data_IF_597291821821
#
_entry.id   IF_597291821821
#
_cell.length_a   1.000
_cell.length_b   1.000
_cell.length_c   1.000
_cell.angle_alpha   90.00
_cell.angle_beta   90.00
_cell.angle_gamma   90.00
#
_symmetry.space_group_name_H-M   'P 1'
#
loop_
_entity.id
_entity.type
_entity.pdbx_description
1 polymer ?
#
# COMPACT_ATOMS: atom_id res chain seq x y z
N UNK A 1 8.67 -21.52 6.58
CA UNK A 1 9.38 -20.64 7.69
C UNK A 1 8.85 -19.49 8.08
N UNK A 2 8.92 -19.64 9.33
CA UNK A 2 8.26 -18.42 9.81
C UNK A 2 9.27 -17.96 11.31
N UNK A 3 9.42 -16.71 10.94
CA UNK A 3 10.52 -16.09 11.46
C UNK A 3 10.12 -14.51 12.66
N UNK A 4 10.05 -14.72 13.74
CA UNK A 4 9.62 -14.19 14.56
C UNK A 4 10.86 -12.72 14.95
N UNK A 5 11.08 -11.53 15.08
CA UNK A 5 11.62 -10.81 15.70
C UNK A 5 10.85 -9.65 16.38
N UNK A 6 11.84 -8.93 17.23
CA UNK A 6 11.72 -7.70 17.79
C UNK A 6 12.49 -6.66 18.36
N UNK A 7 14.06 -7.11 17.50
CA UNK A 7 15.25 -6.28 17.84
C UNK A 7 15.42 -5.30 16.46
N UNK A 8 16.39 -5.65 15.57
CA UNK A 8 16.94 -4.60 14.79
C UNK A 8 17.58 -5.78 13.23
N UNK A 9 16.52 -6.09 12.84
CA UNK A 9 17.10 -6.38 11.22
C UNK A 9 17.77 -5.09 10.34
N UNK A 10 18.63 -5.42 10.29
CA UNK A 10 19.49 -5.15 9.52
C UNK A 10 19.12 -5.42 8.26
N UNK A 11 19.29 -6.44 7.53
CA UNK A 11 19.24 -6.85 6.23
C UNK A 11 18.21 -8.24 6.06
N UNK A 12 17.17 -8.52 5.76
CA UNK A 12 16.86 -9.83 4.64
C UNK A 12 16.53 -9.90 3.77
N UNK A 13 16.63 -11.04 3.07
CA UNK A 13 16.89 -11.04 1.73
C UNK A 13 16.23 -12.67 1.34
N UNK A 14 15.13 -12.58 0.52
CA UNK A 14 14.54 -13.90 0.05
C UNK A 14 14.15 -13.74 -1.20
N UNK A 15 14.24 -15.21 -2.06
CA UNK A 15 13.88 -15.04 -3.19
C UNK A 15 12.64 -16.42 -3.10
N UNK A 16 12.37 -17.03 -2.34
CA UNK A 16 11.46 -18.20 -1.80
C UNK A 16 10.17 -18.02 -1.29
N UNK A 17 9.40 -18.97 -0.88
CA UNK A 17 8.12 -18.96 -0.16
C UNK A 17 8.86 -18.05 1.45
N UNK A 18 8.88 -17.55 1.94
CA UNK A 18 8.64 -16.93 2.86
C UNK A 18 7.46 -16.96 3.50
N UNK A 19 6.77 -17.98 4.41
CA UNK A 19 5.72 -18.64 4.75
C UNK A 19 5.08 -17.27 6.18
N UNK A 20 5.97 -16.86 7.12
CA UNK A 20 5.95 -15.85 7.67
C UNK A 20 6.49 -15.07 8.50
N UNK A 21 6.27 -13.51 8.51
CA UNK A 21 7.63 -12.84 9.21
C UNK A 21 7.01 -12.08 10.19
N UNK A 22 6.95 -12.44 10.96
CA UNK A 22 6.49 -11.23 12.38
C UNK A 22 7.47 -10.30 13.03
N UNK A 23 7.32 -8.92 12.93
CA UNK A 23 8.23 -7.82 13.44
C UNK A 23 7.20 -7.15 14.39
N UNK A 24 7.96 -6.83 15.17
CA UNK A 24 7.81 -5.51 16.35
C UNK A 24 8.85 -4.51 16.58
N UNK A 25 10.03 -4.90 15.79
CA UNK A 25 10.85 -4.30 16.30
C UNK A 25 11.38 -2.87 15.26
N UNK A 26 13.03 -2.68 14.70
CA UNK A 26 13.33 -2.12 13.76
C UNK A 26 13.89 -3.05 12.43
N UNK A 27 13.17 -3.15 11.47
CA UNK A 27 13.52 -3.28 9.59
C UNK A 27 14.27 -2.56 8.94
N UNK A 28 15.45 -2.59 8.75
CA UNK A 28 16.33 -1.20 8.08
C UNK A 28 16.28 -1.57 6.53
N UNK A 29 16.18 -2.77 6.33
CA UNK A 29 15.89 -3.26 4.74
C UNK A 29 15.28 -4.72 4.66
N UNK A 30 14.10 -5.00 4.20
CA UNK A 30 13.50 -6.08 3.79
C UNK A 30 13.23 -6.02 2.37
N UNK A 31 13.97 -7.58 1.32
CA UNK A 31 13.75 -7.84 0.13
C UNK A 31 13.04 -8.90 0.00
N UNK A 32 11.95 -9.23 -1.24
CA UNK A 32 12.07 -10.43 -1.25
C UNK A 32 11.03 -10.44 -2.94
N UNK A 33 11.24 -11.64 -3.42
CA UNK A 33 10.88 -11.65 -4.93
C UNK A 33 9.89 -13.23 -5.18
N UNK A 34 9.25 -13.42 -4.06
CA UNK A 34 8.88 -14.76 -3.94
C UNK A 34 7.45 -14.70 -3.58
N UNK A 35 7.32 -15.33 -2.44
CA UNK A 35 6.11 -14.87 -1.97
C UNK A 35 5.49 -14.95 -0.06
N UNK A 36 5.30 -13.29 0.43
CA UNK A 36 5.92 -13.31 1.52
C UNK A 36 4.52 -13.08 2.26
N UNK A 37 4.07 -13.36 3.31
CA UNK A 37 3.44 -13.35 4.66
C UNK A 37 4.49 -12.30 5.50
N UNK A 38 3.81 -10.88 5.84
CA UNK A 38 4.36 -9.87 6.56
C UNK A 38 3.42 -9.12 7.87
N UNK A 39 3.39 -9.47 8.86
CA UNK A 39 2.86 -8.95 10.24
C UNK A 39 3.75 -8.22 10.83
N UNK A 40 3.98 -6.86 11.01
CA UNK A 40 4.75 -5.90 11.88
C UNK A 40 3.98 -4.97 12.65
N UNK A 41 4.58 -4.69 13.25
CA UNK A 41 3.99 -3.57 14.68
C UNK A 41 5.21 -2.54 15.27
N UNK A 42 6.19 -2.88 14.14
CA UNK A 42 7.58 -1.84 14.59
C UNK A 42 8.13 -1.13 14.17
N UNK A 43 8.66 -0.74 13.00
CA UNK A 43 9.36 0.22 11.94
C UNK A 43 10.10 -0.66 10.47
N UNK A 44 9.55 -0.50 9.94
CA UNK A 44 10.35 -0.56 8.40
C UNK A 44 10.76 0.70 7.54
N UNK A 45 11.66 0.57 7.69
CA UNK A 45 12.65 1.69 7.07
C UNK A 45 12.57 1.40 5.29
N UNK A 46 12.75 0.12 4.54
CA UNK A 46 12.58 0.05 3.40
C UNK A 46 12.03 -1.55 3.01
N UNK A 47 11.19 -1.87 2.83
CA UNK A 47 10.13 -2.73 1.89
C UNK A 47 10.50 -3.20 0.36
N UNK A 48 10.84 -3.60 -0.14
CA UNK A 48 10.72 -4.04 -1.55
C UNK A 48 10.62 -5.34 -1.89
N UNK A 49 9.48 -5.48 -2.12
CA UNK A 49 8.95 -6.75 -3.20
C UNK A 49 8.56 -6.62 -4.87
N UNK A 50 9.05 -7.82 -5.38
CA UNK A 50 8.56 -7.83 -6.91
C UNK A 50 8.03 -9.75 -7.06
N UNK A 51 7.81 -10.24 -6.00
CA UNK A 51 7.15 -11.77 -5.85
C UNK A 51 5.11 -11.22 -5.53
N UNK A 52 4.67 -11.85 -4.63
CA UNK A 52 3.41 -12.00 -4.01
C UNK A 52 3.57 -12.03 -2.24
N UNK A 53 3.05 -11.00 -2.19
CA UNK A 53 2.57 -9.79 -1.35
C UNK A 53 1.00 -9.59 -0.19
N UNK A 54 1.89 -10.52 0.95
CA UNK A 54 0.15 -9.96 2.40
C UNK A 54 0.84 -9.22 2.88
N UNK A 55 1.32 -7.87 3.81
CA UNK A 55 0.85 -7.22 4.56
C UNK A 55 0.19 -6.86 5.57
N UNK A 56 0.62 -6.96 6.50
CA UNK A 56 -0.35 -6.46 7.67
C UNK A 56 0.53 -5.27 8.92
N UNK A 57 0.43 -4.17 8.50
CA UNK A 57 0.98 -3.22 9.24
C UNK A 57 0.21 -2.18 10.90
N UNK A 58 1.08 -2.30 11.75
CA UNK A 58 0.09 -1.52 13.01
C UNK A 58 1.56 -0.46 12.96
N UNK A 59 2.41 -0.71 12.17
CA UNK A 59 3.54 0.25 12.30
C UNK A 59 3.70 1.58 12.41
N UNK A 60 4.98 1.70 11.36
CA UNK A 60 5.50 2.96 10.18
C UNK A 60 6.42 2.12 9.12
N UNK A 61 5.50 2.03 7.99
CA UNK A 61 6.50 2.00 6.71
C UNK A 61 6.78 3.30 5.64
N UNK A 62 8.34 3.19 6.10
CA UNK A 62 8.99 4.57 5.86
C UNK A 62 8.61 4.88 4.03
N UNK A 63 8.75 3.43 3.56
CA UNK A 63 8.82 3.08 2.26
C UNK A 63 8.66 1.92 1.44
N UNK A 64 7.95 1.48 1.23
CA UNK A 64 7.46 -0.27 -0.08
C UNK A 64 7.67 0.42 -1.28
N UNK A 65 7.91 -0.54 -1.79
CA UNK A 65 8.16 -0.58 -3.48
C UNK A 65 7.54 -2.01 -3.63
N UNK A 66 6.58 -2.16 -4.84
CA UNK A 66 6.33 -3.32 -5.32
C UNK A 66 6.26 -3.23 -6.60
N UNK A 67 6.43 -4.32 -7.12
CA UNK A 67 6.56 -4.53 -8.80
C UNK A 67 5.88 -6.11 -9.16
N UNK A 68 5.25 -6.35 -8.17
CA UNK A 68 4.88 -7.69 -7.87
C UNK A 68 3.00 -7.56 -8.13
N UNK A 69 2.82 -8.43 -7.12
CA UNK A 69 1.10 -8.32 -6.87
C UNK A 69 0.90 -8.69 -5.19
N UNK A 70 0.69 -7.24 -5.12
CA UNK A 70 0.07 -6.87 -3.25
C UNK A 70 -1.39 -7.75 -3.34
N UNK A 71 -1.00 -9.22 -2.96
CA UNK A 71 -2.78 -9.68 -2.74
C UNK A 71 -3.43 -8.91 -1.54
N UNK A 72 -2.72 -8.74 -0.53
CA UNK A 72 -3.47 -8.03 0.50
C UNK A 72 -2.43 -6.68 1.11
N UNK A 73 -2.74 -5.53 1.62
CA UNK A 73 -1.98 -4.74 2.40
C UNK A 73 -2.86 -4.21 3.29
N UNK A 74 -3.12 -4.47 4.56
CA UNK A 74 -3.50 -3.42 5.86
C UNK A 74 -2.48 -2.87 6.33
N UNK A 75 -2.85 -1.63 6.54
CA UNK A 75 -2.13 -0.64 6.92
C UNK A 75 -2.89 0.03 7.87
N UNK A 76 -2.72 0.01 9.65
CA UNK A 76 -2.93 1.41 10.55
C UNK A 76 -2.33 2.20 10.97
N UNK A 77 -1.18 2.37 10.07
CA UNK A 77 0.32 3.53 10.34
C UNK A 77 0.20 4.55 9.63
N UNK A 78 1.84 4.68 9.21
CA UNK A 78 2.08 5.49 8.43
C UNK A 78 3.20 5.12 7.51
N UNK A 79 2.40 5.11 5.68
CA UNK A 79 3.00 4.56 4.89
C UNK A 79 3.35 6.04 3.55
N UNK A 80 4.12 5.09 2.68
CA UNK A 80 5.03 5.41 1.56
C UNK A 80 4.83 4.22 1.05
N UNK A 81 3.73 4.26 -0.32
CA UNK A 81 3.82 3.07 -1.18
C UNK A 81 3.77 3.58 -2.45
N UNK A 82 5.06 2.64 -3.53
CA UNK A 82 5.45 2.98 -5.23
C UNK A 82 4.81 1.44 -5.08
N UNK A 83 3.79 1.62 -6.31
CA UNK A 83 3.36 0.11 -6.50
C UNK A 83 3.71 0.19 -8.36
N UNK A 84 4.22 -0.67 -9.07
CA UNK A 84 4.18 -0.95 -11.04
C UNK A 84 3.32 -2.02 -11.29
N UNK A 85 3.00 -2.99 -10.53
CA UNK A 85 2.24 -4.46 -10.67
C UNK A 85 0.82 -4.49 -10.15
N UNK A 86 0.62 -5.39 -9.08
CA UNK A 86 -1.11 -5.25 -8.61
C UNK A 86 -1.53 -5.19 -7.40
N UNK A 87 -2.16 -4.62 -7.32
CA UNK A 87 -2.67 -4.28 -5.65
C UNK A 87 -4.19 -4.74 -6.04
N UNK A 88 -4.53 -6.05 -5.31
CA UNK A 88 -5.42 -6.78 -5.27
C UNK A 88 -6.44 -6.15 -4.60
N UNK A 89 -5.94 -5.63 -3.17
CA UNK A 89 -6.59 -5.16 -1.99
C UNK A 89 -5.91 -4.00 -0.68
N UNK A 90 -6.04 -2.65 -1.27
CA UNK A 90 -5.31 -2.39 0.39
C UNK A 90 -6.45 -1.96 0.90
N UNK A 91 -6.55 -1.68 1.77
CA UNK A 91 -6.91 -1.00 3.11
C UNK A 91 -5.68 -0.47 3.89
N UNK A 92 -6.30 0.74 4.15
CA UNK A 92 -5.64 1.95 4.84
C UNK A 92 -6.77 2.38 6.11
N UNK A 93 -6.08 2.81 7.22
CA UNK A 93 -7.09 3.25 8.38
C UNK A 93 -6.02 4.30 9.38
N UNK A 94 -4.92 4.25 8.77
CA UNK A 94 -3.60 5.27 9.37
C UNK A 94 -3.11 6.74 8.09
N UNK A 95 -2.31 7.07 7.87
CA UNK A 95 -1.90 7.66 7.42
C UNK A 95 -1.02 7.34 5.92
N UNK A 96 -1.60 7.12 4.98
CA UNK A 96 -0.55 7.33 3.64
C UNK A 96 -0.49 8.60 3.03
N UNK A 97 1.05 9.01 3.39
CA UNK A 97 1.39 10.16 3.11
C UNK A 97 1.91 10.12 1.48
N UNK A 98 1.87 8.85 0.59
CA UNK A 98 2.07 8.63 -0.75
C UNK A 98 1.91 7.52 -1.14
N UNK A 99 1.18 7.46 -2.05
CA UNK A 99 0.62 5.98 -2.99
C UNK A 99 0.68 6.92 -4.29
N UNK A 100 1.76 5.82 -4.72
CA UNK A 100 1.79 6.35 -6.54
C UNK A 100 1.44 4.92 -6.74
N UNK A 101 0.74 4.70 -7.73
CA UNK A 101 0.37 3.38 -8.86
C UNK A 101 0.54 3.63 -9.95
N UNK A 102 1.47 2.45 -11.08
CA UNK A 102 1.35 2.73 -12.42
C UNK A 102 0.95 1.44 -12.69
N UNK A 103 0.37 0.65 -12.17
CA UNK A 103 0.30 -0.50 -12.81
C UNK A 103 -1.92 -0.75 -12.53
N UNK A 104 -2.07 -1.98 -11.53
CA UNK A 104 -3.54 -2.04 -11.76
C UNK A 104 -4.24 -2.61 -10.13
N UNK A 105 -4.98 -1.43 -9.45
CA UNK A 105 -5.23 -1.32 -7.81
C UNK A 105 -7.16 -1.81 -8.07
N UNK A 106 -7.49 -3.57 -7.49
CA UNK A 106 -8.78 -3.73 -8.14
C UNK A 106 -9.42 -3.17 -6.68
N UNK A 107 -9.09 -2.87 -5.64
CA UNK A 107 -9.68 -2.13 -4.54
C UNK A 107 -9.09 -1.43 -3.77
N UNK A 108 -8.92 -0.10 -3.25
CA UNK A 108 -8.61 0.57 -2.34
C UNK A 108 -9.21 1.32 -1.39
N UNK A 109 -9.31 1.10 -0.19
CA UNK A 109 -9.78 1.59 1.02
C UNK A 109 -9.56 2.42 1.87
N UNK A 110 -9.86 3.62 2.05
CA UNK A 110 -9.26 4.15 2.99
C UNK A 110 -10.41 5.01 4.15
N UNK A 111 -10.08 5.22 5.29
CA UNK A 111 -10.56 5.73 6.74
C UNK A 111 -9.60 6.57 7.21
N UNK A 112 -8.67 7.23 6.99
CA UNK A 112 -7.33 7.67 7.26
C UNK A 112 -7.06 8.99 6.33
N UNK A 113 -6.28 9.36 6.35
CA UNK A 113 -5.65 10.07 5.43
C UNK A 113 -4.64 9.91 4.28
N UNK A 114 -5.03 10.10 3.28
CA UNK A 114 -4.14 10.31 1.87
C UNK A 114 -3.55 11.34 1.60
N UNK A 115 -2.38 12.00 2.55
CA UNK A 115 -1.29 13.55 1.60
C UNK A 115 -1.81 13.63 0.13
N UNK A 116 -1.17 12.10 -0.46
CA UNK A 116 -1.33 11.99 -2.09
C UNK A 116 -1.02 11.03 -2.35
N UNK A 117 -2.64 10.71 -3.37
CA UNK A 117 -2.65 9.32 -4.03
C UNK A 117 -2.66 10.29 -5.35
N UNK A 118 -1.26 9.23 -6.70
CA UNK A 118 -1.11 9.05 -7.67
C UNK A 118 -1.28 8.09 -8.66
N UNK A 119 -2.21 8.16 -9.42
CA UNK A 119 -2.46 6.87 -10.24
C UNK A 119 -2.46 7.22 -11.76
N UNK A 120 -1.75 6.39 -12.40
CA UNK A 120 -1.10 6.50 -13.91
C UNK A 120 -1.68 4.93 -14.79
N UNK A 121 -2.42 4.06 -13.83
CA UNK A 121 -2.91 2.66 -14.32
C UNK A 121 -4.50 2.53 -14.30
N UNK A 122 -4.89 1.80 -13.26
CA UNK A 122 -6.24 1.41 -13.28
C UNK A 122 -6.67 0.84 -11.75
N UNK A 123 -7.58 2.30 -11.34
CA UNK A 123 -8.38 1.66 -10.06
C UNK A 123 -9.74 1.27 -10.54
N UNK A 124 -10.05 0.39 -10.28
CA UNK A 124 -11.28 -0.70 -10.33
C UNK A 124 -12.35 -0.04 -9.62
N UNK A 125 -12.06 0.55 -7.97
CA UNK A 125 -12.54 0.76 -6.52
C UNK A 125 -11.87 1.44 -6.05
N UNK A 126 -12.47 2.78 -5.66
CA UNK A 126 -11.90 3.58 -4.91
C UNK A 126 -12.92 4.01 -3.46
N UNK A 127 -12.52 3.69 -2.11
CA UNK A 127 -13.62 4.24 -1.73
C UNK A 127 -12.55 4.99 -0.29
N UNK A 128 -13.18 6.21 -0.14
CA UNK A 128 -12.92 6.88 0.76
C UNK A 128 -13.83 7.59 2.15
N UNK A 129 -13.53 7.40 3.29
CA UNK A 129 -14.14 7.81 4.07
C UNK A 129 -13.67 8.53 5.11
N UNK A 130 -11.86 9.15 4.60
CA UNK A 130 -11.34 10.07 5.31
C UNK A 130 -11.04 11.21 4.92
N UNK A 131 -9.92 11.70 4.63
CA UNK A 131 -9.49 13.00 4.00
C UNK A 131 -8.18 12.57 2.64
N UNK A 132 -8.52 12.83 1.80
CA UNK A 132 -7.49 13.15 0.50
C UNK A 132 -7.17 14.21 0.45
N UNK A 133 -5.89 14.64 0.36
CA UNK A 133 -5.54 16.13 0.37
C UNK A 133 -5.37 16.42 -0.68
N UNK A 134 -5.00 15.32 -2.22
CA UNK A 134 -4.06 15.11 -3.21
C UNK A 134 -4.64 14.08 -4.09
N UNK A 135 -5.95 14.04 -5.05
CA UNK A 135 -6.24 13.13 -5.96
C UNK A 135 -5.60 13.35 -7.13
N UNK A 136 -4.62 12.85 -7.77
CA UNK A 136 -3.89 13.16 -9.14
C UNK A 136 -4.62 11.13 -9.85
N UNK A 137 -5.35 11.35 -10.91
CA UNK A 137 -5.35 10.19 -11.87
C UNK A 137 -4.74 11.10 -13.71
N UNK A 138 -4.47 9.75 -14.22
CA UNK A 138 -4.09 10.06 -15.67
C UNK A 138 -4.42 8.63 -16.36
N UNK A 139 -5.02 7.86 -15.53
CA UNK A 139 -5.73 6.64 -16.22
C UNK A 139 -6.53 6.26 -15.90
N UNK A 140 -7.70 4.92 -15.13
CA UNK A 140 -8.91 4.80 -15.14
C UNK A 140 -9.09 4.87 -14.02
N UNK A 141 -10.21 5.58 -14.09
CA UNK A 141 -11.30 5.51 -11.97
C UNK A 141 -12.29 4.59 -12.18
N UNK A 142 -12.79 3.60 -12.47
CA UNK A 142 -14.00 3.06 -12.56
C UNK A 142 -15.26 3.68 -11.63
N UNK A 143 -14.65 3.69 -10.59
CA UNK A 143 -15.62 3.73 -9.43
C UNK A 143 -15.03 4.59 -7.83
N UNK A 144 -15.57 5.63 -8.22
CA UNK A 144 -15.15 6.74 -6.80
C UNK A 144 -15.92 7.26 -6.01
N UNK A 145 -16.08 6.33 -4.85
CA UNK A 145 -17.11 6.87 -3.87
C UNK A 145 -16.14 7.49 -2.83
N UNK A 146 -16.57 8.77 -2.63
CA UNK A 146 -15.72 9.69 -1.28
C UNK A 146 -16.76 10.03 -0.36
N UNK A 147 -17.39 9.67 1.08
CA UNK A 147 -17.67 9.82 2.30
C UNK A 147 -17.28 10.75 2.72
N UNK A 148 -15.67 11.03 2.92
CA UNK A 148 -14.78 12.01 3.30
C UNK A 148 -14.70 13.90 2.79
N UNK A 149 -13.49 13.96 2.59
CA UNK A 149 -13.23 15.71 2.34
C UNK A 149 -11.90 15.24 0.53
N UNK A 150 -12.21 15.64 -0.72
CA UNK A 150 -11.08 15.34 -1.09
C UNK A 150 -11.07 17.07 -1.66
N UNK A 151 -9.45 17.19 -1.07
CA UNK A 151 -9.38 18.90 -1.17
C UNK A 151 -9.14 19.47 -2.66
N UNK A 152 -8.30 18.19 -3.61
CA UNK A 152 -7.93 19.10 -4.47
C UNK A 152 -7.86 17.44 -5.03
N UNK A 153 -8.79 17.43 -6.65
CA UNK A 153 -8.66 16.63 -7.52
C UNK A 153 -8.36 17.17 -8.66
N UNK A 154 -7.48 16.31 -9.77
CA UNK A 154 -7.36 16.06 -10.88
C UNK A 154 -7.83 15.05 -11.44
N UNK A 155 -8.15 14.40 -12.82
CA UNK A 155 -8.09 13.68 -13.61
C UNK A 155 -7.96 14.57 -15.20
N UNK A 156 -6.69 13.46 -15.57
CA UNK A 156 -6.75 13.70 -17.06
C UNK A 156 -7.20 12.53 -17.61
N UNK A 157 -7.54 11.42 -17.31
CA UNK A 157 -8.00 10.24 -17.77
C UNK A 157 -9.82 9.73 -17.78
N UNK A 158 -10.36 8.76 -17.40
CA UNK A 158 -11.41 8.68 -17.28
C UNK A 158 -12.24 8.20 -15.63
N UNK A 159 -12.63 9.54 -15.02
CA UNK A 159 -13.36 8.73 -13.64
C UNK A 159 -14.40 8.63 -13.85
N UNK A 160 -15.18 7.79 -13.19
CA UNK A 160 -16.93 7.60 -12.70
C UNK A 160 -16.76 8.16 -11.25
N UNK A 161 -17.45 8.88 -11.13
CA UNK A 161 -17.91 9.43 -9.29
C UNK A 161 -19.14 8.63 -9.33
N UNK A 162 -19.56 8.21 -8.39
CA UNK A 162 -20.66 7.89 -8.10
C UNK A 162 -21.06 8.39 -6.40
N UNK A 163 -22.50 8.61 -6.81
CA UNK A 163 -22.81 9.54 -5.43
C UNK A 163 -23.03 8.44 -4.42
N UNK A 164 -22.61 8.98 -3.04
CA UNK A 164 -22.60 8.81 -1.68
C UNK A 164 -24.13 8.49 -0.88
#
# INVERSE_FOLDING_TARGET
MELQDAGIIMKLQEAGIIMKLQDAGIIMKLQDAGIMKLQDAGIIMKLQDAGNMKLQDAGIIMKLQDAGIIMKLQDAGNMKLQDAGIIMKLQDAGIIMKLQDAGIIMKLQDAGIIMKLQDAGIIMKLQDAGIIMKLQDAGIIMKLQDAGIIMKLQDAGIMKLQDA
#
